data_IF_565447182939
#
_entry.id   IF_565447182939
#
_cell.length_a   1.000
_cell.length_b   1.000
_cell.length_c   1.000
_cell.angle_alpha   90.00
_cell.angle_beta   90.00
_cell.angle_gamma   90.00
#
_symmetry.space_group_name_H-M   'P 1'
#
loop_
_entity.id
_entity.type
_entity.pdbx_description
1 polymer ?
#
# COMPACT_ATOMS: atom_id res chain seq x y z
N UNK A 1 10.80 -19.55 -3.64
CA UNK A 1 10.24 -19.10 -5.05
C UNK A 1 8.66 -19.10 -5.11
N UNK A 2 7.51 -18.92 -3.67
CA UNK A 2 6.36 -18.66 -4.55
C UNK A 2 6.34 -17.56 -3.97
N UNK A 3 6.29 -16.84 -3.25
CA UNK A 3 6.05 -14.97 -2.90
C UNK A 3 6.63 -14.56 -3.64
N UNK A 4 7.53 -14.66 -4.69
CA UNK A 4 8.23 -13.32 -5.41
C UNK A 4 7.71 -13.69 -6.90
N UNK A 5 6.51 -14.44 -6.98
CA UNK A 5 5.59 -14.70 -8.15
C UNK A 5 4.31 -13.85 -8.13
N UNK A 6 3.95 -14.04 -6.92
CA UNK A 6 2.80 -13.38 -5.77
C UNK A 6 3.14 -11.57 -5.70
N UNK A 7 3.81 -11.60 -5.59
CA UNK A 7 4.18 -9.60 -5.11
C UNK A 7 4.41 -9.08 -6.77
N UNK A 8 5.48 -10.15 -7.72
CA UNK A 8 5.33 -9.32 -8.91
C UNK A 8 3.73 -9.32 -9.96
N UNK A 9 3.01 -10.60 -9.48
CA UNK A 9 1.34 -10.07 -10.04
C UNK A 9 0.61 -9.48 -9.34
N UNK A 10 0.99 -9.26 -7.98
CA UNK A 10 0.37 -8.12 -7.23
C UNK A 10 0.95 -6.09 -8.02
N UNK A 11 2.38 -6.41 -7.87
CA UNK A 11 2.71 -5.00 -8.95
C UNK A 11 2.40 -5.00 -9.57
N UNK A 12 2.40 -6.07 -10.90
CA UNK A 12 1.65 -5.94 -12.28
C UNK A 12 0.50 -5.73 -12.24
N UNK A 13 -0.44 -6.17 -11.51
CA UNK A 13 -1.81 -5.96 -11.42
C UNK A 13 -2.07 -4.09 -11.04
N UNK A 14 -1.47 -3.71 -10.04
CA UNK A 14 -1.58 -2.32 -9.85
C UNK A 14 -0.82 -1.31 -11.22
N UNK A 15 -0.02 -1.70 -11.73
CA UNK A 15 1.06 -0.60 -12.55
C UNK A 15 0.08 -1.06 -13.72
N UNK A 16 -0.11 -2.50 -14.08
CA UNK A 16 0.22 -2.30 -15.93
C UNK A 16 -1.34 -2.32 -16.37
N UNK A 17 -2.19 -2.93 -15.35
CA UNK A 17 -3.70 -3.18 -15.42
C UNK A 17 -4.85 -2.34 -14.50
N UNK A 18 -3.68 -1.11 -13.83
CA UNK A 18 -4.60 -0.35 -13.34
C UNK A 18 -5.66 -1.39 -12.26
N UNK A 19 -5.56 -2.55 -11.39
CA UNK A 19 -6.98 -3.39 -11.33
C UNK A 19 -6.39 -3.07 -9.46
N UNK A 20 -6.59 -2.41 -9.19
CA UNK A 20 -6.09 -2.59 -7.42
C UNK A 20 -6.76 -3.47 -6.68
N UNK A 21 -7.94 -3.66 -6.83
CA UNK A 21 -8.53 -4.76 -6.12
C UNK A 21 -7.62 -5.66 -5.84
N UNK A 22 -7.34 -6.63 -7.10
CA UNK A 22 -6.65 -7.75 -7.03
C UNK A 22 -5.40 -7.36 -6.68
N UNK A 23 -4.83 -6.56 -6.82
CA UNK A 23 -2.92 -5.62 -5.96
C UNK A 23 -3.42 -6.12 -4.95
N UNK A 24 -4.38 -5.12 -4.30
CA UNK A 24 -4.70 -5.34 -2.53
C UNK A 24 -4.67 -6.93 -1.89
N UNK A 25 -5.59 -7.65 -2.79
CA UNK A 25 -6.37 -9.12 -2.21
C UNK A 25 -4.41 -10.01 -2.44
N UNK A 26 -3.74 -9.40 -3.44
CA UNK A 26 -2.03 -10.36 -3.19
C UNK A 26 -1.70 -9.71 -2.60
N UNK A 27 -1.15 -8.26 -2.15
CA UNK A 27 -0.71 -7.75 -0.96
C UNK A 27 -1.05 -8.22 0.50
N UNK A 28 -2.37 -8.39 0.81
CA UNK A 28 -3.20 -9.13 1.97
C UNK A 28 -2.60 -10.65 2.19
N UNK A 29 -1.98 -10.98 0.97
CA UNK A 29 -1.60 -13.01 1.13
C UNK A 29 -0.11 -12.31 1.26
N UNK A 30 0.55 -11.68 0.75
CA UNK A 30 1.90 -11.75 1.21
C UNK A 30 1.88 -10.81 2.40
N UNK A 31 1.53 -9.82 3.11
CA UNK A 31 0.85 -9.36 4.65
C UNK A 31 1.44 -10.68 5.56
N UNK A 32 -0.12 -11.33 5.24
CA UNK A 32 -0.63 -12.59 6.13
C UNK A 32 0.54 -13.88 6.34
N UNK A 33 1.59 -13.67 5.04
CA UNK A 33 2.73 -14.54 4.92
C UNK A 33 4.16 -14.06 5.45
N UNK A 34 4.06 -12.95 5.27
CA UNK A 34 5.61 -12.02 5.93
C UNK A 34 5.05 -10.43 6.67
N UNK A 35 4.43 -10.49 7.81
CA UNK A 35 3.48 -9.53 8.25
C UNK A 35 4.50 -8.26 8.64
N UNK A 36 6.14 -8.26 8.27
CA UNK A 36 7.62 -7.25 8.45
C UNK A 36 7.39 -6.88 6.91
N UNK A 37 7.15 -7.51 5.91
CA UNK A 37 7.14 -6.81 4.56
C UNK A 37 6.53 -5.33 4.59
N UNK A 38 7.49 -4.29 4.78
CA UNK A 38 7.02 -3.12 4.25
C UNK A 38 6.92 -3.00 3.14
N UNK A 39 7.34 -3.44 2.48
CA UNK A 39 7.24 -3.09 0.95
C UNK A 39 5.60 -3.70 0.73
N UNK A 40 5.11 -4.64 1.02
CA UNK A 40 3.97 -5.16 0.55
C UNK A 40 2.74 -4.02 1.54
N UNK A 41 2.99 -3.80 2.63
CA UNK A 41 2.13 -1.96 3.59
C UNK A 41 2.24 -1.68 2.51
N UNK A 42 2.92 -0.90 1.79
CA UNK A 42 3.50 0.53 1.23
C UNK A 42 2.37 0.24 0.50
N UNK A 43 2.82 -0.86 -0.76
CA UNK A 43 1.64 -1.17 -2.04
C UNK A 43 0.27 -1.52 -2.03
N UNK A 44 -0.10 -1.75 -0.86
CA UNK A 44 -1.28 -1.85 -0.57
C UNK A 44 -1.98 -1.23 -0.21
N UNK A 45 -0.85 -0.08 0.35
CA UNK A 45 -1.66 1.40 0.66
C UNK A 45 -2.05 2.65 -0.72
N UNK A 46 -1.06 2.30 -1.33
CA UNK A 46 -0.94 3.09 -3.04
C UNK A 46 -2.23 2.31 -3.22
N UNK A 47 -2.40 1.22 -3.67
CA UNK A 47 -3.66 0.40 -4.17
C UNK A 47 -4.59 0.97 -4.02
N UNK A 48 -4.98 0.66 -2.12
CA UNK A 48 -6.35 0.88 -1.37
C UNK A 48 -6.77 2.46 -1.75
N UNK A 49 -5.44 3.99 -1.62
CA UNK A 49 -5.62 5.22 -1.64
C UNK A 49 -6.39 5.35 -3.74
N UNK A 50 -5.68 4.68 -4.35
CA UNK A 50 -6.09 4.90 -5.65
C UNK A 50 -7.74 4.33 -6.04
N UNK A 51 -7.85 3.03 -5.10
CA UNK A 51 -8.97 2.29 -5.60
C UNK A 51 -9.96 3.54 -4.77
N UNK A 52 -9.65 4.03 -3.43
CA UNK A 52 -10.43 5.09 -3.23
C UNK A 52 -10.60 6.61 -3.84
N UNK A 53 -9.56 6.83 -4.48
CA UNK A 53 -10.09 7.97 -5.67
C UNK A 53 -10.95 7.62 -6.25
N UNK A 54 -10.27 6.80 -6.98
CA UNK A 54 -11.45 6.33 -8.22
C UNK A 54 -13.09 5.79 -7.93
N UNK A 55 -13.45 5.13 -6.75
CA UNK A 55 -14.69 4.86 -6.23
C UNK A 55 -14.97 5.87 -5.57
N UNK A 56 -14.43 7.46 -5.11
CA UNK A 56 -14.87 8.34 -4.35
C UNK A 56 -15.03 7.90 -2.76
N UNK A 57 -14.11 6.91 -2.10
CA UNK A 57 -14.32 5.69 -0.73
C UNK A 57 -13.48 7.01 0.43
N UNK A 58 -13.60 7.61 1.01
CA UNK A 58 -12.96 7.84 1.88
C UNK A 58 -12.46 7.05 2.72
N UNK A 59 -12.84 5.83 3.19
CA UNK A 59 -13.05 4.89 4.39
C UNK A 59 -11.33 3.89 3.25
N UNK A 60 -11.36 3.57 1.86
CA UNK A 60 -10.52 3.18 1.24
C UNK A 60 -9.26 3.89 1.49
N UNK A 61 -9.14 5.07 1.60
CA UNK A 61 -8.22 6.35 1.55
C UNK A 61 -7.27 5.98 2.78
N UNK A 62 -8.47 5.69 3.89
CA UNK A 62 -7.99 6.04 5.33
C UNK A 62 -7.23 4.75 5.88
N UNK A 63 -7.80 3.53 5.05
CA UNK A 63 -7.26 2.10 5.08
C UNK A 63 -5.77 2.74 4.26
N UNK A 64 -5.48 3.13 3.75
CA UNK A 64 -4.40 3.17 2.90
C UNK A 64 -3.31 4.23 3.82
N UNK A 65 -3.64 5.53 4.26
CA UNK A 65 -2.89 5.92 5.05
C UNK A 65 -2.13 4.86 6.27
N UNK A 66 -3.39 3.93 6.71
CA UNK A 66 -2.81 2.64 7.85
C UNK A 66 -1.43 2.30 7.84
N UNK A 67 -1.84 1.74 6.31
CA UNK A 67 -1.01 0.97 5.96
C UNK A 67 0.23 1.75 5.14
N UNK A 68 0.22 3.03 5.23
CA UNK A 68 1.56 3.42 5.25
C UNK A 68 2.15 3.75 6.72
N UNK A 69 1.84 4.03 7.49
CA UNK A 69 2.08 4.50 8.88
C UNK A 69 2.81 2.89 9.18
N UNK A 70 2.07 1.48 9.01
CA UNK A 70 2.43 0.33 9.09
C UNK A 70 3.83 0.34 8.55
N UNK A 71 3.63 0.70 7.01
CA UNK A 71 5.44 0.35 6.60
C UNK A 71 5.97 0.78 7.09
N UNK A 72 5.97 2.60 7.52
CA UNK A 72 6.97 3.23 8.30
C UNK A 72 7.03 2.28 9.10
N UNK A 73 6.31 2.24 10.70
CA UNK A 73 6.59 1.33 11.65
C UNK A 73 7.24 0.58 11.63
N UNK A 74 7.23 -0.53 10.70
CA UNK A 74 8.24 -1.39 10.33
C UNK A 74 9.71 -1.03 9.60
N UNK A 75 9.69 -0.28 8.70
CA UNK A 75 11.16 0.58 8.32
C UNK A 75 11.70 1.05 9.34
N UNK A 76 11.35 1.49 10.59
CA UNK A 76 12.08 2.62 11.47
C UNK A 76 12.24 1.45 12.40
N UNK A 77 11.91 0.35 12.83
CA UNK A 77 12.30 -0.35 13.49
C UNK A 77 13.49 -1.23 12.76
N UNK A 78 13.51 -1.73 11.74
CA UNK A 78 14.18 -2.06 11.09
C UNK A 78 15.71 -1.50 10.59
N UNK A 79 15.60 -0.33 10.90
CA UNK A 79 16.84 0.91 10.28
C UNK A 79 17.04 1.08 8.43
N UNK A 80 15.89 0.95 8.04
CA UNK A 80 15.58 0.31 6.47
C UNK A 80 15.74 1.74 5.97
N UNK A 81 16.83 2.00 4.59
CA UNK A 81 16.49 2.94 4.22
C UNK A 81 14.89 3.88 3.23
N UNK A 82 14.48 2.37 3.38
CA UNK A 82 12.79 2.60 2.12
C UNK A 82 12.16 3.53 3.08
N UNK A 83 12.36 4.00 3.97
CA UNK A 83 11.35 4.92 5.15
C UNK A 83 10.63 6.03 3.93
N UNK A 84 11.70 6.90 3.13
CA UNK A 84 11.53 8.22 2.58
C UNK A 84 9.96 7.81 1.45
N UNK A 85 10.19 6.65 0.87
CA UNK A 85 9.13 6.28 -0.19
C UNK A 85 7.72 6.19 0.72
N UNK A 86 7.58 5.74 1.82
CA UNK A 86 6.19 5.56 2.71
C UNK A 86 5.88 6.37 3.36
N UNK A 87 6.55 7.55 3.87
CA UNK A 87 6.15 8.55 3.69
C UNK A 87 5.71 9.68 3.01
N UNK A 88 6.70 9.96 1.56
CA UNK A 88 6.15 10.67 0.60
C UNK A 88 4.74 10.08 0.27
N UNK A 89 4.60 8.82 0.10
CA UNK A 89 3.12 8.33 0.07
C UNK A 89 2.09 8.71 1.11
N UNK A 90 2.43 8.55 2.59
CA UNK A 90 1.05 9.34 3.68
C UNK A 90 1.52 10.60 3.50
N UNK A 91 2.09 11.59 3.39
CA UNK A 91 2.11 12.92 2.94
C UNK A 91 0.63 13.01 1.66
N UNK A 92 1.00 12.45 0.43
CA UNK A 92 0.32 12.51 -0.61
C UNK A 92 -1.38 11.84 -0.26
N UNK A 93 -1.78 10.27 0.47
CA UNK A 93 -2.71 9.97 0.74
C UNK A 93 -3.81 11.20 2.15
N UNK A 94 -2.93 11.68 2.82
CA UNK A 94 -3.30 13.00 3.67
C UNK A 94 -3.75 14.20 2.90
N UNK A 95 -3.16 14.78 1.90
CA UNK A 95 -3.55 15.43 0.99
C UNK A 95 -5.32 15.14 0.38
N UNK A 96 -4.87 13.85 -0.34
CA UNK A 96 -6.36 13.63 -0.97
C UNK A 96 -7.30 13.78 0.00
N UNK A 97 -7.07 13.00 1.07
CA UNK A 97 -8.00 12.71 2.35
C UNK A 97 -8.43 14.20 2.69
N UNK A 98 -7.83 15.29 2.46
CA UNK A 98 -8.29 16.23 2.58
C UNK A 98 -8.98 17.32 1.80
N UNK A 99 -8.86 16.96 0.21
CA UNK A 99 -9.67 17.12 -0.70
C UNK A 99 -11.12 16.79 -0.88
N UNK A 100 -11.69 15.41 -0.12
CA UNK A 100 -12.70 14.84 0.39
C UNK A 100 -13.76 15.26 1.30
N UNK A 101 -12.93 16.46 2.22
CA UNK A 101 -14.23 17.23 2.94
C UNK A 101 -14.80 18.49 2.71
#
# INVERSE_FOLDING_TARGET
MKNTARFQHAFEAANDNNNHEAAIELYNLEIINDPNNYVAWNNRGISRVQLGIEQENRDLILDGISDFRKALEIADKNSIKGHDNAEANLEWANKILTDFD
#
